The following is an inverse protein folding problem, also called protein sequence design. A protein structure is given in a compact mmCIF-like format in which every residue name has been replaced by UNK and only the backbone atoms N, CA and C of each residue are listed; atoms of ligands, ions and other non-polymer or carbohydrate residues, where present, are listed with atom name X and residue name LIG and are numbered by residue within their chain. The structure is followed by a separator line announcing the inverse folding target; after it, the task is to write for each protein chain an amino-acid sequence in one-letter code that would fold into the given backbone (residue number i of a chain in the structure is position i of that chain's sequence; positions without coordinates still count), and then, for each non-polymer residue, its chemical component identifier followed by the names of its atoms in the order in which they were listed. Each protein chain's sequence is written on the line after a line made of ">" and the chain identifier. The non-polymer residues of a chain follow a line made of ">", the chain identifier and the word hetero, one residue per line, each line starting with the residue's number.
data_IF_819174041139
#
_entry.id   IF_819174041139
#
_cell.length_a   1.000
_cell.length_b   1.000
_cell.length_c   1.000
_cell.angle_alpha   90.00
_cell.angle_beta   90.00
_cell.angle_gamma   90.00
#
_symmetry.space_group_name_H-M   'P 1'
#
loop_
_entity.id
_entity.type
_entity.pdbx_description
1 polymer ?
#
# COMPACT_ATOMS: atom_id res chain seq x y z
N UNK A 1 6.26 -18.91 6.27
CA UNK A 1 5.20 -18.63 6.04
C UNK A 1 4.02 -19.74 5.53
N UNK A 2 3.05 -20.13 6.69
CA UNK A 2 2.03 -21.39 6.26
C UNK A 2 1.29 -20.35 5.84
N UNK A 3 0.12 -20.70 4.28
CA UNK A 3 -0.44 -19.36 3.84
C UNK A 3 0.12 -18.18 3.27
N UNK A 4 1.51 -18.07 3.05
CA UNK A 4 2.42 -17.40 2.24
C UNK A 4 1.37 -16.18 1.20
N UNK A 5 0.53 -17.35 0.26
CA UNK A 5 0.11 -16.95 -1.14
C UNK A 5 -1.29 -16.33 -0.75
N UNK A 6 -1.98 -16.55 0.19
CA UNK A 6 -3.42 -16.19 0.98
C UNK A 6 -2.76 -15.01 1.23
N UNK A 7 -2.21 -14.66 2.43
CA UNK A 7 -1.80 -13.32 3.08
C UNK A 7 -0.80 -12.29 1.89
N UNK A 8 -0.27 -12.74 1.11
CA UNK A 8 -0.06 -11.99 -0.41
C UNK A 8 -1.71 -11.62 -1.06
N UNK A 9 -2.27 -12.31 -1.55
CA UNK A 9 -3.85 -12.13 -2.09
C UNK A 9 -4.85 -11.36 -1.62
N UNK A 10 -4.93 -11.90 -0.13
CA UNK A 10 -5.84 -11.01 0.21
C UNK A 10 -5.28 -9.25 0.68
N UNK A 11 -3.87 -9.43 0.90
CA UNK A 11 -3.18 -7.91 1.29
C UNK A 11 -3.14 -7.22 0.52
N UNK A 12 -3.07 -7.71 -0.96
CA UNK A 12 -3.22 -6.94 -2.51
C UNK A 12 -4.36 -7.00 -2.64
N UNK A 13 -5.49 -7.31 -2.41
CA UNK A 13 -6.87 -7.13 -3.04
C UNK A 13 -7.13 -6.02 -1.48
N UNK A 14 -7.32 -6.38 -0.42
CA UNK A 14 -7.22 -5.11 0.83
C UNK A 14 -6.81 -3.55 0.42
N UNK A 15 -5.27 -3.94 0.20
CA UNK A 15 -4.30 -2.59 -0.74
C UNK A 15 -5.25 -1.99 -1.40
N UNK A 16 -5.87 -2.73 -2.63
CA UNK A 16 -6.55 -2.39 -3.93
C UNK A 16 -7.70 -1.52 -3.17
N UNK A 17 -8.20 -2.09 -2.32
CA UNK A 17 -9.89 -1.17 -2.13
C UNK A 17 -9.85 0.11 -1.24
N UNK A 18 -8.67 -0.21 -0.51
CA UNK A 18 -8.09 1.04 0.26
C UNK A 18 -7.63 1.84 -0.37
N UNK A 19 -6.67 2.11 -1.37
CA UNK A 19 -6.03 3.04 -2.18
C UNK A 19 -7.49 3.38 -2.94
N UNK A 20 -8.42 2.27 -3.55
CA UNK A 20 -9.83 3.62 -4.21
C UNK A 20 -10.66 3.90 -3.40
N UNK A 21 -10.92 3.78 -1.52
CA UNK A 21 -11.46 4.31 -1.08
C UNK A 21 -10.73 5.71 -0.70
N UNK A 22 -9.37 6.06 -0.38
CA UNK A 22 -8.58 6.85 -0.25
C UNK A 22 -8.50 7.67 -1.67
N UNK A 23 -8.90 7.67 -2.84
CA UNK A 23 -8.60 8.10 -4.26
C UNK A 23 -10.13 8.49 -4.66
N UNK A 24 -11.17 8.24 -4.02
CA UNK A 24 -12.65 8.55 -4.44
C UNK A 24 -12.70 9.89 -4.76
N UNK A 25 -12.23 10.98 -4.34
CA UNK A 25 -12.28 12.28 -5.11
C UNK A 25 -11.85 12.93 -6.53
N UNK A 26 -10.89 11.52 -7.21
CA UNK A 26 -10.12 11.25 -7.90
C UNK A 26 -10.29 10.87 -9.27
N UNK A 27 -10.19 11.42 -10.40
CA UNK A 27 -10.74 11.20 -11.92
C UNK A 27 -10.44 9.35 -11.77
N UNK A 28 -11.36 8.63 -12.61
CA UNK A 28 -11.31 7.51 -12.70
C UNK A 28 -10.16 6.85 -12.99
N UNK A 29 -9.77 7.13 -14.22
CA UNK A 29 -7.82 7.11 -14.76
C UNK A 29 -6.89 7.13 -13.10
N UNK A 30 -7.34 8.12 -12.56
CA UNK A 30 -5.98 7.92 -11.49
C UNK A 30 -6.38 7.14 -10.22
N UNK A 31 -7.46 6.75 -10.01
CA UNK A 31 -8.50 5.64 -9.18
C UNK A 31 -7.93 4.45 -9.80
N UNK A 32 -7.31 4.06 -10.84
CA UNK A 32 -7.19 2.96 -11.20
C UNK A 32 -5.70 2.37 -11.23
N UNK A 33 -5.01 3.68 -11.26
CA UNK A 33 -3.59 3.62 -11.26
C UNK A 33 -3.18 3.55 -9.63
N UNK A 34 -3.92 4.41 -8.86
CA UNK A 34 -4.30 4.18 -7.33
C UNK A 34 -4.21 2.42 -6.94
N UNK A 35 -5.43 2.38 -7.14
CA UNK A 35 -5.39 0.69 -6.87
C UNK A 35 -4.68 -0.53 -7.47
N UNK A 36 -3.71 0.05 -8.60
CA UNK A 36 -2.82 -1.04 -8.99
C UNK A 36 -1.76 -0.67 -8.41
N UNK A 37 -1.57 0.08 -7.92
CA UNK A 37 -0.17 1.08 -6.54
C UNK A 37 -0.57 0.05 -4.96
N UNK A 38 -1.58 0.24 -5.20
CA UNK A 38 -2.40 -0.63 -3.94
C UNK A 38 -2.13 -2.11 -3.61
N UNK A 39 -2.40 -2.53 -4.73
CA UNK A 39 -2.21 -4.13 -5.31
C UNK A 39 -0.78 -4.15 -4.75
N UNK A 40 -0.07 -3.69 -5.14
CA UNK A 40 1.34 -3.80 -5.12
C UNK A 40 2.27 -3.82 -3.74
N UNK A 41 1.25 -2.74 -3.22
CA UNK A 41 1.71 -2.09 -1.61
C UNK A 41 1.04 -2.90 -0.52
N UNK A 42 0.10 -3.68 -0.66
CA UNK A 42 -0.76 -4.40 -0.55
C UNK A 42 -0.08 -5.78 0.09
N UNK A 43 0.74 -6.31 -1.26
CA UNK A 43 1.45 -7.46 -1.36
C UNK A 43 2.70 -7.60 -0.85
N UNK A 44 3.19 -6.14 -0.85
CA UNK A 44 4.58 -5.67 0.21
C UNK A 44 4.29 -5.70 1.40
N UNK A 45 2.94 -5.61 1.70
CA UNK A 45 2.84 -4.56 3.25
C UNK A 45 2.88 -6.00 4.01
N UNK A 46 1.80 -6.92 3.33
CA UNK A 46 1.22 -7.85 3.53
C UNK A 46 2.72 -9.33 4.05
N UNK A 47 3.37 -8.83 3.68
CA UNK A 47 4.97 -9.60 3.82
C UNK A 47 5.72 -8.70 4.61
N UNK A 48 5.73 -7.48 5.57
CA UNK A 48 6.57 -6.74 5.98
C UNK A 48 6.79 -7.48 7.42
N UNK A 49 5.66 -7.42 8.09
CA UNK A 49 6.09 -8.18 9.79
C UNK A 49 6.35 -9.02 9.63
N UNK A 50 6.16 -10.70 8.66
CA UNK A 50 7.66 -11.35 8.76
C UNK A 50 8.74 -11.73 8.35
N UNK A 51 9.04 -10.14 7.54
CA UNK A 51 10.52 -10.37 7.25
C UNK A 51 11.17 -9.38 8.31
N UNK A 52 10.39 -8.04 9.39
CA UNK A 52 11.15 -7.69 10.42
C UNK A 52 10.78 -8.38 11.26
N UNK A 53 10.23 -9.33 12.08
CA UNK A 53 10.30 -10.51 12.95
C UNK A 53 9.62 -11.97 12.76
N UNK A 54 11.13 -12.47 11.97
CA UNK A 54 10.65 -13.73 11.33
C UNK A 54 9.84 -14.68 12.34
N UNK A 55 9.33 -15.40 11.93
CA UNK A 55 8.27 -16.86 13.15
C UNK A 55 9.19 -17.70 13.72
N UNK A 56 9.87 -17.21 14.53
CA UNK A 56 11.15 -18.61 15.00
C UNK A 56 10.63 -19.73 16.64
N UNK A 57 9.22 -18.77 16.93
CA UNK A 57 8.97 -19.65 18.18
C UNK A 57 6.99 -20.01 17.75
N UNK A 58 6.35 -20.55 18.16
CA UNK A 58 4.59 -20.68 18.34
C UNK A 58 4.23 -19.62 19.06
N UNK A 59 4.69 -19.27 19.84
CA UNK A 59 4.33 -17.64 20.59
C UNK A 59 4.52 -16.39 19.34
N UNK A 60 4.79 -16.50 18.47
CA UNK A 60 5.14 -15.57 17.51
C UNK A 60 3.76 -14.81 17.37
N UNK A 61 3.00 -15.51 17.08
CA UNK A 61 1.73 -15.41 16.73
C UNK A 61 0.24 -14.59 17.65
N UNK A 62 0.92 -14.22 18.59
CA UNK A 62 0.28 -13.93 20.27
C UNK A 62 -0.36 -12.95 19.79
N UNK A 63 -1.94 -12.84 20.64
CA UNK A 63 -2.64 -11.73 20.18
C UNK A 63 -2.37 -10.27 20.53
N UNK A 64 -1.40 -10.37 22.10
CA UNK A 64 -0.80 -9.25 22.08
C UNK A 64 0.18 -8.32 21.16
N UNK A 65 1.32 -9.53 20.37
CA UNK A 65 1.94 -8.39 19.50
C UNK A 65 1.75 -7.80 18.48
N UNK A 66 0.78 -8.61 17.33
CA UNK A 66 0.45 -8.18 16.09
C UNK A 66 -0.99 -7.34 16.52
N UNK A 67 -2.13 -7.07 17.34
CA UNK A 67 -2.73 -5.82 17.19
C UNK A 67 -2.38 -4.32 17.96
N UNK A 68 -1.83 -4.61 19.13
CA UNK A 68 -0.93 -3.35 19.49
C UNK A 68 -0.12 -2.48 18.56
N UNK A 69 0.75 -3.68 17.84
CA UNK A 69 1.43 -2.92 16.65
C UNK A 69 0.96 -2.46 15.47
N UNK A 70 -0.20 -3.18 14.90
CA UNK A 70 -0.79 -2.63 14.10
C UNK A 70 -1.64 -1.44 14.27
N UNK A 71 -2.14 -0.92 15.35
CA UNK A 71 -2.92 -0.40 15.68
C UNK A 71 -1.98 0.91 16.10
N UNK A 72 -0.55 1.13 16.92
CA UNK A 72 0.39 1.95 17.26
C UNK A 72 0.92 2.55 15.52
N UNK A 73 1.25 1.58 14.66
CA UNK A 73 1.56 1.81 13.08
C UNK A 73 0.59 2.36 12.21
N UNK A 74 -0.82 1.95 12.88
CA UNK A 74 -1.97 2.70 11.97
C UNK A 74 -2.40 4.41 12.53
N UNK A 75 -2.12 4.25 13.76
CA UNK A 75 -1.95 5.47 14.54
C UNK A 75 -1.02 6.36 14.36
N UNK A 76 0.27 5.96 14.65
CA UNK A 76 1.56 6.70 14.33
C UNK A 76 1.41 7.36 12.36
N UNK A 77 1.13 6.40 12.01
CA UNK A 77 1.87 6.50 10.44
C UNK A 77 0.61 6.99 10.00
N UNK A 78 -0.87 7.02 10.31
CA UNK A 78 -1.96 7.73 9.70
C UNK A 78 -1.24 9.44 9.23
N UNK A 79 -1.77 10.17 10.06
CA UNK A 79 -1.65 11.77 9.55
C UNK A 79 -0.10 11.55 8.19
N UNK A 80 0.86 11.12 8.74
CA UNK A 80 2.19 11.44 7.70
C UNK A 80 1.55 10.64 6.40
N UNK A 81 1.53 9.17 6.85
CA UNK A 81 0.69 8.58 5.18
C UNK A 81 -0.60 9.60 4.49
N UNK A 82 -1.32 10.55 4.86
CA UNK A 82 -2.07 10.96 4.53
C UNK A 82 -1.46 12.20 3.87
N UNK A 83 -0.21 12.73 4.10
CA UNK A 83 0.07 13.65 3.91
C UNK A 83 1.75 13.65 2.48
N UNK A 84 1.36 12.54 2.71
CA UNK A 84 2.37 12.04 1.83
C UNK A 84 1.41 11.25 0.52
N UNK A 85 0.57 10.67 0.67
CA UNK A 85 -0.05 10.57 -0.82
C UNK A 85 -0.88 11.89 -1.22
N UNK A 86 -1.36 12.69 0.09
CA UNK A 86 -1.69 14.57 -1.09
C UNK A 86 -0.44 14.87 -1.74
N UNK A 87 0.43 15.31 -0.87
CA UNK A 87 1.85 15.82 -1.90
C UNK A 87 1.70 14.89 -3.07
N UNK A 88 1.44 13.70 -2.81
CA UNK A 88 1.67 12.73 -4.48
C UNK A 88 1.24 12.87 -5.54
N UNK A 89 -0.10 13.14 -4.74
CA UNK A 89 -1.26 14.05 -6.02
C UNK A 89 -1.02 15.18 -6.59
N UNK A 90 -0.92 16.10 -5.39
CA UNK A 90 -0.69 17.63 -5.39
C UNK A 90 0.68 17.71 -6.21
N UNK A 91 1.54 17.12 -6.83
CA UNK A 91 2.79 16.47 -7.28
C UNK A 91 2.01 16.08 -8.92
N UNK A 92 1.50 15.15 -8.70
CA UNK A 92 0.80 14.50 -10.23
C UNK A 92 0.31 15.51 -11.39
N UNK A 93 -0.55 16.37 -10.21
CA UNK A 93 -1.25 17.00 -11.09
C UNK A 93 -0.15 18.77 -11.16
N UNK A 94 0.60 19.05 -10.71
CA UNK A 94 1.74 19.90 -11.21
C UNK A 94 2.26 19.27 -12.55
N UNK A 95 2.61 18.02 -12.55
CA UNK A 95 3.17 17.41 -13.69
C UNK A 95 2.46 17.16 -14.78
N UNK A 96 1.30 17.21 -14.80
CA UNK A 96 -0.29 16.77 -15.92
C UNK A 96 -0.20 18.50 -16.14
N UNK A 97 -0.13 19.63 -15.49
CA UNK A 97 -0.48 21.06 -15.53
C UNK A 97 1.11 21.80 -16.51
N UNK A 98 2.10 21.59 -16.01
CA UNK A 98 3.21 21.56 -17.07
C UNK A 98 3.26 20.88 -18.00
N UNK A 99 2.75 19.34 -18.63
CA UNK A 99 2.73 18.99 -19.64
C UNK A 99 1.39 19.21 -20.69
N UNK A 100 0.61 20.01 -20.25
CA UNK A 100 -0.58 20.57 -20.87
C UNK A 100 0.14 21.63 -21.60
N UNK A 101 1.27 22.29 -21.34
CA UNK A 101 1.92 23.90 -22.07
C UNK A 101 3.09 23.61 -22.95
N UNK A 102 3.18 22.41 -23.17
CA UNK A 102 4.33 21.34 -24.25
C UNK A 102 3.72 21.12 -25.11
N UNK A 103 4.42 21.35 -26.24
CA UNK A 103 4.35 21.03 -27.66
C UNK A 103 4.09 19.13 -28.03
N UNK A 104 2.85 18.76 -28.42
CA UNK A 104 2.39 17.96 -28.82
C UNK A 104 3.61 16.66 -28.87
N UNK A 105 4.61 16.93 -29.85
CA UNK A 105 5.41 16.25 -30.06
C UNK A 105 6.65 16.12 -29.43
N UNK A 106 6.78 16.89 -28.00
CA UNK A 106 8.08 16.50 -27.12
C UNK A 106 8.22 15.13 -26.94
N UNK A 107 9.05 15.20 -26.67
CA UNK A 107 9.72 13.70 -25.74
C UNK A 107 9.32 14.08 -24.02
N UNK A 108 9.59 15.74 -23.97
CA UNK A 108 9.39 15.90 -22.50
C UNK A 108 8.16 15.41 -21.85
N UNK A 109 6.98 15.81 -22.76
CA UNK A 109 5.76 15.62 -22.94
C UNK A 109 5.54 14.01 -22.37
N UNK A 110 6.10 13.58 -22.87
CA UNK A 110 6.44 11.81 -22.66
C UNK A 110 7.08 11.69 -20.66
N UNK A 111 7.90 11.85 -20.75
CA UNK A 111 8.86 11.56 -19.48
C UNK A 111 7.27 12.23 -18.21
N UNK A 112 6.73 13.96 -18.32
CA UNK A 112 5.98 14.36 -17.58
C UNK A 112 5.13 13.36 -17.68
N UNK A 113 4.44 12.57 -18.46
CA UNK A 113 2.89 11.50 -18.36
C UNK A 113 3.63 10.26 -17.64
N UNK A 114 5.27 9.54 -17.87
CA UNK A 114 5.29 8.94 -16.81
C UNK A 114 5.90 9.37 -15.47
N UNK A 115 5.98 10.77 -15.40
CA UNK A 115 6.11 11.31 -14.09
C UNK A 115 4.61 11.39 -13.22
N UNK A 116 3.91 11.76 -13.60
CA UNK A 116 2.68 12.07 -13.42
C UNK A 116 1.77 10.71 -13.34
N UNK A 117 2.24 9.97 -13.96
CA UNK A 117 1.94 8.25 -13.44
C UNK A 117 2.63 7.51 -12.05
N UNK A 118 3.87 7.22 -12.43
CA UNK A 118 4.51 6.97 -10.95
C UNK A 118 4.21 7.41 -9.87
N UNK A 119 4.19 9.08 -9.84
CA UNK A 119 3.38 9.80 -8.89
C UNK A 119 1.93 9.20 -7.83
N UNK A 120 1.00 9.07 -9.13
CA UNK A 120 -0.14 8.56 -8.46
C UNK A 120 -0.13 6.60 -8.23
N UNK A 121 0.84 6.00 -9.06
CA UNK A 121 1.20 4.51 -8.69
C UNK A 121 1.41 4.66 -7.02
N UNK A 122 2.58 5.73 -7.05
CA UNK A 122 3.04 5.77 -5.61
C UNK A 122 2.30 6.00 -4.48
N UNK A 123 1.74 6.92 -4.68
CA UNK A 123 0.56 7.42 -3.77
C UNK A 123 -0.74 5.90 -3.41
N UNK A 124 -0.76 4.94 -4.66
CA UNK A 124 -1.48 3.95 -4.28
C UNK A 124 -0.48 2.59 -3.44
N UNK A 125 0.52 2.71 -3.42
CA UNK A 125 1.43 1.85 -2.62
C UNK A 125 1.49 2.08 -1.45
N UNK A 126 1.69 3.34 -1.28
CA UNK A 126 1.47 3.82 0.38
C UNK A 126 0.34 3.26 1.04
N UNK A 127 -0.81 3.84 0.54
CA UNK A 127 -2.13 3.33 1.11
C UNK A 127 -2.10 1.41 0.99
N UNK A 128 -2.15 0.95 -0.24
CA UNK A 128 -1.72 -0.40 -0.08
C UNK A 128 -0.98 -0.98 0.85
N UNK A 129 0.78 -0.36 1.29
CA UNK A 129 1.52 -0.90 2.23
C UNK A 129 0.78 -1.00 3.48
N UNK A 130 0.42 -0.08 3.82
CA UNK A 130 -0.32 0.02 5.70
C UNK A 130 -1.60 -1.23 5.58
N UNK A 131 -2.71 -1.33 4.49
CA UNK A 131 -3.65 -2.15 4.34
C UNK A 131 -3.20 -3.39 4.22
N UNK A 132 -1.94 -3.93 3.78
CA UNK A 132 -1.35 -5.08 3.77
C UNK A 132 -0.91 -5.40 5.07
N UNK A 133 -0.50 -4.39 5.60
CA UNK A 133 0.64 -4.59 7.06
C UNK A 133 -0.17 -5.21 7.79
N UNK A 134 -1.61 -4.42 8.12
CA UNK A 134 -2.56 -4.26 8.85
C UNK A 134 -3.45 -5.51 8.27
N UNK A 135 -3.54 -6.27 7.51
CA UNK A 135 -4.29 -7.11 7.15
C UNK A 135 -3.56 -8.35 7.59
N UNK A 136 -2.11 -8.41 7.38
CA UNK A 136 -1.50 -9.68 7.89
C UNK A 136 -1.13 -9.37 9.35
N UNK A 137 -1.12 -8.65 9.99
CA UNK A 137 -0.84 -8.70 11.44
C UNK A 137 -2.59 -9.33 12.22
N UNK A 138 -3.69 -8.65 10.98
CA UNK A 138 -5.19 -8.80 11.65
C UNK A 138 -5.15 -10.61 11.08
N UNK A 139 -4.75 -11.07 10.36
CA UNK A 139 -4.55 -12.85 10.25
C UNK A 139 -4.22 -13.43 10.95
N UNK A 140 -3.24 -12.88 11.50
CA UNK A 140 -2.09 -13.73 12.43
C UNK A 140 -2.50 -13.69 14.01
N UNK A 141 -3.40 -12.29 14.27
CA UNK A 141 -4.46 -12.40 15.54
C UNK A 141 -5.41 -13.42 15.73
N UNK A 142 -5.70 -14.07 14.29
CA UNK A 142 -6.92 -15.21 14.15
C UNK A 142 -6.43 -16.35 14.33
N UNK A 143 -5.39 -16.80 13.84
CA UNK A 143 -4.83 -18.17 14.05
C UNK A 143 -4.59 -18.55 15.09
N UNK A 144 -4.74 -19.55 15.56
CA UNK A 144 -4.60 -20.41 16.58
C UNK A 144 -2.80 -20.40 16.54
N UNK A 145 -2.17 -20.52 17.92
CA UNK A 145 -0.61 -20.76 18.09
C UNK A 145 -0.40 -22.20 17.19
N UNK A 146 0.40 -21.96 16.18
CA UNK A 146 1.25 -23.39 15.94
C UNK A 146 2.72 -22.91 15.41
N UNK A 147 3.60 -23.93 15.37
CA UNK A 147 4.93 -23.83 14.58
C UNK A 147 4.60 -23.67 13.38
N UNK A 148 5.39 -22.80 12.47
CA UNK A 148 5.28 -22.98 10.71
C UNK A 148 5.30 -24.02 10.48
N UNK A 149 4.47 -25.28 10.57
CA UNK A 149 5.31 -26.62 9.67
C UNK A 149 5.03 -26.24 8.49
N UNK A 150 6.40 -26.05 7.40
CA UNK A 150 6.88 -26.02 6.26
C UNK A 150 5.78 -26.76 5.35
#
# INVERSE_FOLDING_TARGET
>A
MPNRDFHVVSSGVAGALFALKRAESQPDAHRLIEALGGIAGGAFGGRAPDLLDPPTSPNHRGSAHSVAAAAAVYSVSGSVLISWQEWLRSKADQLRHERELLPQDSLLRAVYAFAEFLCRLLSGIIAGLLAGYTTHLGFDALTPRSLSLV
#
